data_IF_142368670377
#
_entry.id   IF_142368670377
#
_cell.length_a   1.000
_cell.length_b   1.000
_cell.length_c   1.000
_cell.angle_alpha   90.00
_cell.angle_beta   90.00
_cell.angle_gamma   90.00
#
_symmetry.space_group_name_H-M   'P 1'
#
loop_
_entity.id
_entity.type
_entity.pdbx_description
1 polymer ?
#
# COMPACT_ATOMS: atom_id res chain seq x y z
N UNK A 1 10.32 13.45 -12.74
CA UNK A 1 9.59 13.93 -11.57
C UNK A 1 9.11 12.60 -10.34
N UNK A 2 9.32 12.87 -8.97
CA UNK A 2 9.05 11.66 -8.46
C UNK A 2 7.63 11.96 -7.97
N UNK A 3 6.59 11.36 -8.97
CA UNK A 3 4.98 11.12 -9.22
C UNK A 3 4.58 10.91 -7.69
N UNK A 4 5.31 10.09 -7.35
CA UNK A 4 4.83 9.80 -5.74
C UNK A 4 4.66 11.19 -4.95
N UNK A 5 5.25 12.12 -4.59
CA UNK A 5 4.86 13.03 -3.49
C UNK A 5 3.55 13.41 -3.78
N UNK A 6 3.12 13.76 -5.58
CA UNK A 6 1.91 14.05 -6.01
C UNK A 6 0.96 13.61 -5.53
N UNK A 7 0.88 12.06 -5.75
CA UNK A 7 0.03 10.91 -5.01
C UNK A 7 -0.10 11.20 -3.41
N UNK A 8 0.90 10.75 -3.01
CA UNK A 8 0.92 11.03 -1.38
C UNK A 8 0.03 12.60 -1.00
N UNK A 9 0.40 13.31 -1.53
CA UNK A 9 -0.25 14.48 -1.43
C UNK A 9 -1.93 14.38 -1.23
N UNK A 10 -2.45 14.14 -2.80
CA UNK A 10 -3.60 13.63 -3.34
C UNK A 10 -4.49 13.06 -2.66
N UNK A 11 -4.41 11.75 -1.37
CA UNK A 11 -4.50 11.23 -1.07
C UNK A 11 -4.66 11.64 0.26
N UNK A 12 -3.84 11.89 1.07
CA UNK A 12 -3.29 13.01 2.14
C UNK A 12 -4.73 14.24 2.46
N UNK A 13 -5.28 14.43 1.34
CA UNK A 13 -6.18 15.54 1.16
C UNK A 13 -7.81 14.77 1.27
N UNK A 14 -7.50 13.27 1.10
CA UNK A 14 -8.96 12.84 0.95
C UNK A 14 -9.46 12.66 2.87
N UNK A 15 -11.06 12.75 2.84
CA UNK A 15 -11.32 12.85 4.47
C UNK A 15 -11.90 10.94 4.56
N UNK A 16 -10.98 10.06 5.29
CA UNK A 16 -11.14 9.01 5.02
C UNK A 16 -12.29 8.18 5.98
N UNK A 17 -12.79 7.57 6.03
CA UNK A 17 -13.87 7.04 7.13
C UNK A 17 -13.08 6.31 8.09
N UNK A 18 -11.73 6.33 8.34
CA UNK A 18 -10.98 5.70 9.70
C UNK A 18 -9.75 6.98 9.64
N UNK A 19 -9.72 6.69 11.04
CA UNK A 19 -8.05 7.46 11.03
C UNK A 19 -6.55 7.01 10.11
N UNK A 20 -6.13 7.62 9.40
CA UNK A 20 -5.08 6.80 8.53
C UNK A 20 -3.96 6.90 9.53
N UNK A 21 -3.08 5.89 9.41
CA UNK A 21 -1.97 5.38 10.53
C UNK A 21 -0.65 5.79 9.23
N UNK A 22 -0.56 5.63 8.00
CA UNK A 22 0.15 5.87 7.09
C UNK A 22 -0.11 5.09 5.70
N UNK A 23 0.52 6.00 4.65
CA UNK A 23 0.72 5.84 3.53
C UNK A 23 1.43 4.41 3.06
N UNK A 24 0.97 4.07 2.31
CA UNK A 24 2.26 2.70 1.46
C UNK A 24 2.18 3.15 0.05
N UNK A 25 3.41 3.24 -0.02
CA UNK A 25 3.45 3.10 -1.69
C UNK A 25 4.29 1.79 -2.20
N UNK A 26 4.15 1.24 -2.96
CA UNK A 26 4.26 -0.46 -3.97
C UNK A 26 3.70 -1.08 -3.09
N UNK A 27 2.13 -1.44 -2.06
CA UNK A 27 1.88 -2.12 -1.71
C UNK A 27 1.42 -3.63 -1.99
N UNK A 28 2.14 -4.43 -1.43
CA UNK A 28 1.67 -5.95 -2.12
C UNK A 28 1.37 -6.65 -1.33
N UNK A 29 0.50 -7.76 -1.10
CA UNK A 29 -0.04 -8.64 -0.11
C UNK A 29 1.17 -9.63 0.44
N UNK A 30 1.44 -9.75 1.60
CA UNK A 30 2.23 -10.89 1.96
C UNK A 30 1.39 -11.90 2.67
N UNK A 31 2.33 -13.36 3.07
CA UNK A 31 1.32 -14.19 4.39
C UNK A 31 0.43 -13.62 5.38
N UNK A 32 0.92 -13.03 6.13
CA UNK A 32 0.54 -11.99 7.05
C UNK A 32 0.42 -10.69 6.82
N UNK A 33 0.25 -9.99 6.33
CA UNK A 33 -0.33 -8.50 6.08
C UNK A 33 -0.03 -7.64 4.81
N UNK A 34 0.06 -6.67 4.91
CA UNK A 34 0.88 -6.12 3.70
C UNK A 34 2.08 -5.48 3.75
N UNK A 35 3.26 -5.29 2.46
CA UNK A 35 4.65 -5.22 2.41
C UNK A 35 4.35 -4.04 1.38
N UNK A 36 5.24 -2.62 2.12
CA UNK A 36 5.23 -1.29 1.23
C UNK A 36 6.27 -0.41 1.99
N UNK A 37 6.82 0.62 1.03
CA UNK A 37 7.64 1.80 2.04
C UNK A 37 6.49 2.86 2.45
N UNK A 38 6.49 2.71 3.59
CA UNK A 38 5.28 3.89 4.63
C UNK A 38 5.81 5.44 4.51
N UNK A 39 4.82 5.98 4.54
CA UNK A 39 4.79 7.65 4.56
C UNK A 39 3.75 8.04 5.16
N UNK A 40 4.30 9.34 6.31
CA UNK A 40 3.54 10.22 6.62
C UNK A 40 2.76 9.17 8.09
N UNK A 41 3.93 8.08 8.82
CA UNK A 41 3.72 7.44 10.20
C UNK A 41 2.93 7.69 11.58
N UNK A 42 1.84 8.31 11.46
CA UNK A 42 1.12 8.88 12.86
C UNK A 42 1.77 8.41 14.08
N UNK A 43 1.86 7.32 14.13
CA UNK A 43 2.36 6.80 15.44
C UNK A 43 4.15 6.90 15.32
N UNK A 44 5.05 7.54 14.77
CA UNK A 44 6.18 7.89 14.71
C UNK A 44 7.46 6.58 15.50
N UNK A 45 6.80 5.59 14.18
CA UNK A 45 7.67 4.55 14.30
C UNK A 45 8.50 4.18 13.29
N UNK A 46 7.91 4.74 12.15
CA UNK A 46 9.00 4.50 10.93
C UNK A 46 9.40 6.05 10.32
N UNK A 47 10.41 6.03 9.70
CA UNK A 47 10.60 6.78 8.40
C UNK A 47 9.87 7.26 7.29
N UNK A 48 9.84 7.80 6.86
CA UNK A 48 9.21 8.32 5.34
C UNK A 48 10.25 7.54 4.38
N UNK A 49 9.64 6.54 4.14
CA UNK A 49 10.29 5.67 2.87
C UNK A 49 10.76 4.37 3.39
N UNK A 50 10.72 3.83 4.95
CA UNK A 50 11.00 2.68 5.66
C UNK A 50 10.25 1.63 5.10
N UNK A 51 11.02 0.48 4.75
CA UNK A 51 10.11 -0.83 3.93
C UNK A 51 9.25 -1.52 5.38
N UNK A 52 8.47 -1.43 5.65
CA UNK A 52 7.46 -2.24 6.98
C UNK A 52 6.88 -3.64 6.14
N UNK A 53 6.17 -4.54 6.98
CA UNK A 53 4.94 -5.07 6.57
C UNK A 53 4.38 -4.75 7.94
N UNK A 54 2.95 -4.72 7.56
CA UNK A 54 1.76 -4.38 8.47
C UNK A 54 1.57 -5.99 9.27
N UNK A 55 0.44 -5.55 10.63
CA UNK A 55 0.08 -6.69 10.60
C UNK A 55 -1.10 -7.63 9.94
N UNK A 56 -1.74 -8.18 10.67
CA UNK A 56 -2.38 -9.07 9.70
C UNK A 56 -3.53 -8.13 9.36
N UNK A 57 -4.21 -7.95 8.10
CA UNK A 57 -5.67 -7.44 7.61
C UNK A 57 -6.66 -8.15 8.67
N UNK A 58 -7.39 -7.56 9.30
CA UNK A 58 -8.84 -7.45 9.61
C UNK A 58 -9.79 -7.40 7.99
N UNK A 59 -9.59 -6.15 7.81
CA UNK A 59 -10.74 -5.69 6.37
C UNK A 59 -9.77 -4.97 5.21
N UNK A 60 -10.44 -5.14 4.31
CA UNK A 60 -9.96 -4.25 3.05
C UNK A 60 -11.23 -3.65 2.45
N UNK A 61 -11.08 -2.22 2.44
CA UNK A 61 -12.35 -1.24 1.92
C UNK A 61 -11.43 -0.80 0.69
N UNK A 62 -12.37 0.09 0.11
CA UNK A 62 -12.24 1.08 -1.19
C UNK A 62 -12.79 2.21 -1.07
N UNK A 63 -12.13 3.18 -1.21
CA UNK A 63 -12.74 4.89 -0.80
C UNK A 63 -11.96 5.35 -1.14
N UNK A 64 -12.35 6.79 -2.01
CA UNK A 64 -11.50 7.71 -2.76
C UNK A 64 -11.14 6.92 -3.88
N UNK A 65 -10.93 6.16 -4.31
CA UNK A 65 -10.32 4.88 -5.28
C UNK A 65 -8.54 4.69 -4.86
N UNK A 66 -9.00 4.53 -3.27
CA UNK A 66 -7.86 4.13 -2.48
C UNK A 66 -7.94 2.60 -2.13
N UNK A 67 -7.92 1.55 -1.83
CA UNK A 67 -7.62 0.32 -1.34
C UNK A 67 -6.79 0.67 0.70
N UNK A 68 -7.39 0.83 1.76
CA UNK A 68 -7.28 0.83 2.91
C UNK A 68 -7.16 -0.43 3.10
N UNK A 69 -6.35 -0.62 4.23
CA UNK A 69 -5.79 -1.84 4.95
C UNK A 69 -6.21 -1.69 6.58
N UNK A 70 -7.11 -2.35 7.16
CA UNK A 70 -7.00 -1.90 8.13
C UNK A 70 -6.64 -3.14 9.10
N UNK A 71 -5.85 -3.15 10.03
CA UNK A 71 -5.33 -4.41 10.83
C UNK A 71 -5.69 -4.89 11.61
N UNK A 72 -5.50 -6.23 12.43
CA UNK A 72 -5.61 -6.38 13.67
C UNK A 72 -5.44 -5.48 14.50
N UNK A 73 -4.15 -5.01 14.79
CA UNK A 73 -4.08 -4.07 15.52
C UNK A 73 -4.72 -2.88 15.47
N UNK A 74 -5.27 -2.66 15.22
CA UNK A 74 -6.07 -1.32 14.84
C UNK A 74 -5.66 0.26 14.41
N UNK A 75 -4.69 -0.51 13.64
CA UNK A 75 -3.83 0.43 12.50
C UNK A 75 -4.46 0.43 10.78
N UNK A 76 -4.92 1.43 10.34
CA UNK A 76 -5.40 1.58 9.29
C UNK A 76 -4.56 2.11 8.02
N UNK A 77 -3.72 1.90 6.83
CA UNK A 77 -2.97 2.07 5.92
C UNK A 77 -3.68 2.15 4.63
N UNK A 78 -3.29 3.22 4.21
CA UNK A 78 -3.66 3.72 2.71
C UNK A 78 -2.51 3.25 1.77
N UNK A 79 -3.51 2.63 0.22
CA UNK A 79 -2.31 1.89 -0.54
C UNK A 79 -2.48 3.08 -1.33
N UNK A 80 -0.91 4.15 -1.69
CA UNK A 80 -1.15 5.70 -3.18
C UNK A 80 -0.68 4.16 -3.86
N UNK A 81 0.21 3.51 -4.25
CA UNK A 81 0.82 2.73 -5.66
C UNK A 81 0.71 0.96 -4.88
N UNK A 82 0.38 0.39 -6.13
CA UNK A 82 0.47 -1.02 -5.94
C UNK A 82 1.56 -1.71 -6.92
N UNK A 83 1.68 -3.15 -5.86
CA UNK A 83 2.72 -3.86 -6.90
C UNK A 83 2.67 -4.90 -6.95
N UNK A 84 2.22 -5.41 -7.99
CA UNK A 84 1.56 -6.24 -8.20
C UNK A 84 2.49 -7.57 -9.38
N UNK A 85 2.44 -8.80 -8.55
CA UNK A 85 3.10 -9.97 -9.09
C UNK A 85 2.20 -11.03 -9.97
N UNK A 86 2.36 -10.86 -11.28
CA UNK A 86 1.35 -11.93 -12.45
C UNK A 86 2.52 -12.96 -12.90
N UNK A 87 1.94 -14.09 -13.30
CA UNK A 87 3.01 -15.25 -13.62
C UNK A 87 1.82 -15.08 -14.79
N UNK A 88 2.98 -14.82 -16.41
CA UNK A 88 2.19 -15.02 -17.74
C UNK A 88 3.00 -16.29 -18.32
N UNK A 89 2.25 -16.69 -19.19
CA UNK A 89 3.06 -17.80 -20.26
C UNK A 89 3.43 -16.83 -21.72
N UNK A 90 4.87 -16.85 -22.03
CA UNK A 90 5.04 -16.25 -23.43
C UNK A 90 6.40 -17.36 -24.11
N UNK A 91 5.46 -17.92 -25.07
CA UNK A 91 6.06 -19.06 -25.85
C UNK A 91 5.91 -20.36 -25.17
N UNK A 92 5.14 -20.42 -24.11
CA UNK A 92 5.09 -21.89 -23.15
C UNK A 92 5.89 -22.02 -22.21
N UNK A 93 6.95 -20.26 -22.02
CA UNK A 93 7.59 -20.68 -20.84
C UNK A 93 6.75 -19.45 -19.58
N UNK A 94 7.06 -19.70 -18.55
CA UNK A 94 6.19 -19.17 -17.66
C UNK A 94 7.21 -17.93 -17.11
N UNK A 95 6.87 -16.61 -16.71
CA UNK A 95 8.25 -15.74 -16.76
C UNK A 95 7.12 -14.71 -15.53
N UNK A 96 7.61 -14.50 -14.22
CA UNK A 96 6.71 -13.50 -13.36
C UNK A 96 6.97 -12.28 -14.29
N UNK A 97 5.99 -11.38 -14.64
CA UNK A 97 5.63 -9.63 -14.59
C UNK A 97 5.64 -9.16 -13.23
N UNK A 98 6.24 -8.02 -13.18
CA UNK A 98 6.14 -7.52 -12.04
C UNK A 98 5.59 -5.97 -12.47
N UNK A 99 4.16 -5.69 -12.20
CA UNK A 99 2.96 -4.45 -12.65
C UNK A 99 3.66 -3.60 -11.30
N UNK A 100 3.45 -2.20 -12.03
CA UNK A 100 3.55 -1.12 -10.60
C UNK A 100 2.00 -0.34 -11.47
N UNK A 101 0.92 -0.35 -10.37
CA UNK A 101 -0.66 -0.12 -10.88
C UNK A 101 -0.26 1.38 -10.12
N UNK A 102 -0.36 2.17 -11.02
CA UNK A 102 -0.08 3.91 -10.41
C UNK A 102 -1.08 4.18 -10.44
#
# INVERSE_FOLDING_TARGET
>A
MPNYVEKLAAAAQQNFSRAVTGYLLDARLKENGVRGAIFSDSLNRHEDGDSITTSAIQETRQEHGYTLFLTVSGSCYVAVTHLLFVEESFGGISQTVILRAS
#
